data_IF_275218625697
#
_entry.id   IF_275218625697
#
_cell.length_a   1.000
_cell.length_b   1.000
_cell.length_c   1.000
_cell.angle_alpha   90.00
_cell.angle_beta   90.00
_cell.angle_gamma   90.00
#
_symmetry.space_group_name_H-M   'P 1'
#
loop_
_entity.id
_entity.type
_entity.pdbx_description
1 polymer ?
#
# COMPACT_ATOMS: atom_id res chain seq x y z
N UNK A 1 -36.03 -27.77 -33.77
CA UNK A 1 -34.53 -28.94 -34.03
C UNK A 1 -34.04 -27.38 -33.07
N UNK A 2 -33.08 -28.04 -31.75
CA UNK A 2 -33.16 -29.22 -31.13
C UNK A 2 -31.86 -28.78 -29.82
N UNK A 3 -32.56 -29.54 -28.79
CA UNK A 3 -31.78 -29.16 -27.15
C UNK A 3 -30.13 -29.38 -27.40
N UNK A 4 -29.04 -28.54 -26.74
CA UNK A 4 -28.06 -28.73 -25.87
C UNK A 4 -27.80 -28.68 -24.57
N UNK A 5 -28.21 -29.47 -23.90
CA UNK A 5 -27.76 -28.79 -22.31
C UNK A 5 -26.31 -29.32 -22.01
N UNK A 6 -25.78 -28.80 -21.58
CA UNK A 6 -23.96 -29.12 -21.20
C UNK A 6 -23.88 -28.15 -19.14
N UNK A 7 -23.86 -28.76 -18.47
CA UNK A 7 -22.88 -28.00 -17.70
C UNK A 7 -22.24 -28.62 -17.45
N UNK A 8 -21.37 -27.88 -16.54
CA UNK A 8 -20.41 -28.67 -15.98
C UNK A 8 -19.21 -27.91 -15.24
N UNK A 9 -19.73 -27.91 -13.41
CA UNK A 9 -19.08 -27.05 -12.27
C UNK A 9 -17.37 -27.04 -12.79
N UNK A 10 -16.96 -26.15 -12.43
CA UNK A 10 -15.51 -25.72 -12.02
C UNK A 10 -15.32 -25.56 -10.85
N UNK A 11 -15.14 -26.57 -9.84
CA UNK A 11 -13.74 -26.23 -8.94
C UNK A 11 -13.50 -25.64 -7.95
N UNK A 12 -13.78 -25.20 -7.23
CA UNK A 12 -13.32 -25.07 -5.53
C UNK A 12 -11.93 -25.60 -5.58
N UNK A 13 -10.89 -24.46 -6.16
CA UNK A 13 -9.67 -24.37 -5.41
C UNK A 13 -9.52 -24.20 -4.43
N UNK A 14 -9.60 -25.16 -3.13
CA UNK A 14 -9.27 -25.11 -1.56
C UNK A 14 -7.53 -25.50 -1.67
N UNK A 15 -6.90 -24.33 -1.77
CA UNK A 15 -5.49 -24.69 -1.74
C UNK A 15 -4.93 -24.76 -0.01
N UNK A 16 -5.57 -26.18 0.68
CA UNK A 16 -4.90 -26.41 1.58
C UNK A 16 -3.29 -26.14 1.98
N UNK A 17 -2.78 -24.48 2.54
CA UNK A 17 -1.39 -24.95 2.35
C UNK A 17 -1.31 -25.49 3.98
N UNK A 18 -0.61 -26.78 3.49
CA UNK A 18 -0.12 -27.56 5.25
C UNK A 18 1.26 -27.24 5.29
N UNK A 19 1.34 -26.70 6.75
CA UNK A 19 2.43 -26.62 7.18
C UNK A 19 3.14 -27.64 7.42
N UNK A 20 4.74 -27.61 7.29
CA UNK A 20 5.69 -28.74 7.35
C UNK A 20 6.14 -28.93 8.81
N UNK A 21 5.96 -30.46 8.84
CA UNK A 21 6.01 -30.66 10.52
C UNK A 21 7.71 -30.26 10.78
N UNK A 22 7.90 -29.22 11.33
CA UNK A 22 9.11 -28.91 12.02
C UNK A 22 8.98 -27.87 13.09
N UNK A 23 8.52 -26.96 12.97
CA UNK A 23 8.17 -25.64 13.49
C UNK A 23 7.16 -25.40 14.10
N UNK A 24 7.11 -25.77 15.63
CA UNK A 24 6.31 -25.32 16.50
C UNK A 24 5.97 -24.06 16.44
N UNK A 25 4.78 -23.00 16.07
CA UNK A 25 4.67 -21.73 16.21
C UNK A 25 4.74 -21.20 17.00
N UNK A 26 4.69 -19.21 17.25
CA UNK A 26 5.18 -19.15 18.20
C UNK A 26 4.48 -18.99 19.52
N UNK A 27 3.07 -18.99 19.17
CA UNK A 27 1.86 -19.34 19.55
C UNK A 27 2.36 -20.57 20.67
N UNK A 28 2.54 -22.22 20.25
CA UNK A 28 2.98 -23.03 20.92
C UNK A 28 4.26 -22.62 22.07
N UNK A 29 4.96 -21.83 21.18
CA UNK A 29 6.64 -21.85 22.40
C UNK A 29 5.94 -20.82 23.30
N UNK A 30 4.88 -20.26 23.36
CA UNK A 30 4.77 -19.42 24.32
C UNK A 30 4.00 -19.89 25.26
N UNK A 31 3.02 -20.72 24.60
CA UNK A 31 2.18 -22.06 25.77
C UNK A 31 3.46 -22.66 26.42
N UNK A 32 4.08 -23.34 25.95
CA UNK A 32 5.54 -24.12 26.49
C UNK A 32 6.16 -23.05 27.56
N UNK A 33 6.33 -22.12 27.19
CA UNK A 33 7.22 -21.09 27.93
C UNK A 33 6.86 -21.00 29.37
N UNK A 34 5.17 -20.75 29.49
CA UNK A 34 4.15 -20.34 30.31
C UNK A 34 4.06 -21.58 31.11
N UNK A 35 3.91 -22.69 30.58
CA UNK A 35 3.89 -24.08 31.63
C UNK A 35 5.49 -24.55 32.39
N UNK A 36 6.05 -24.39 31.85
CA UNK A 36 7.20 -24.60 32.00
C UNK A 36 7.83 -23.83 33.42
N UNK A 37 7.38 -22.36 33.33
CA UNK A 37 7.53 -21.30 34.44
C UNK A 37 6.85 -21.55 35.43
N UNK A 38 5.44 -22.22 35.28
CA UNK A 38 4.86 -22.70 36.57
C UNK A 38 5.11 -24.22 36.87
N UNK A 39 5.61 -25.04 35.85
CA UNK A 39 6.27 -25.91 36.66
C UNK A 39 7.45 -26.15 37.72
N UNK A 40 8.26 -25.05 37.23
CA UNK A 40 9.58 -24.60 38.02
C UNK A 40 8.85 -23.56 39.19
N UNK A 41 7.82 -22.80 38.98
CA UNK A 41 7.56 -22.31 40.44
C UNK A 41 6.89 -22.98 41.28
N UNK A 42 6.14 -23.92 40.88
CA UNK A 42 5.25 -25.17 41.99
C UNK A 42 7.09 -26.37 42.43
N UNK A 43 8.22 -26.56 41.66
CA UNK A 43 8.87 -27.12 42.05
C UNK A 43 9.71 -26.36 43.09
N UNK A 44 9.93 -25.20 42.70
CA UNK A 44 10.89 -24.22 43.67
C UNK A 44 9.89 -23.93 45.19
N UNK A 45 8.83 -24.15 45.24
CA UNK A 45 7.70 -23.82 46.48
C UNK A 45 7.10 -25.12 46.80
N UNK A 46 8.36 -26.41 47.08
CA UNK A 46 7.65 -27.57 47.19
C UNK A 46 7.24 -27.94 48.21
N UNK A 47 6.10 -28.74 48.65
CA UNK A 47 5.34 -29.36 49.91
C UNK A 47 6.23 -29.05 51.03
N UNK A 48 7.24 -30.18 50.93
CA UNK A 48 8.89 -29.99 51.97
C UNK A 48 9.15 -28.56 52.58
N UNK A 49 9.05 -27.52 51.88
CA UNK A 49 9.58 -26.41 52.13
C UNK A 49 8.16 -25.28 53.00
N UNK A 50 7.37 -25.67 52.24
CA UNK A 50 5.97 -25.10 52.84
C UNK A 50 5.72 -25.37 54.36
N UNK A 51 5.85 -27.21 54.17
CA UNK A 51 5.34 -27.71 55.48
C UNK A 51 6.70 -27.31 56.59
N UNK A 52 8.37 -27.40 56.25
CA UNK A 52 9.41 -26.77 57.22
C UNK A 52 9.01 -25.29 57.56
N UNK A 53 8.49 -24.39 56.53
CA UNK A 53 8.18 -22.99 57.27
C UNK A 53 6.48 -23.21 58.55
N UNK A 54 5.93 -23.93 58.30
CA UNK A 54 4.64 -24.03 59.22
C UNK A 54 4.71 -25.57 59.89
N UNK A 55 6.17 -25.66 60.64
CA UNK A 55 6.10 -26.78 61.46
C UNK A 55 5.15 -27.44 62.40
N UNK A 56 5.28 -26.52 63.50
CA UNK A 56 3.87 -26.31 64.44
C UNK A 56 2.38 -26.66 63.99
N UNK A 57 2.21 -25.90 62.56
CA UNK A 57 0.72 -26.72 62.55
C UNK A 57 0.67 -28.59 61.90
N UNK A 58 2.15 -28.26 61.25
CA UNK A 58 2.43 -29.56 60.48
C UNK A 58 2.46 -30.98 61.36
N UNK A 59 2.98 -30.61 62.44
CA UNK A 59 2.93 -31.59 63.55
C UNK A 59 1.50 -31.81 64.36
N UNK A 60 1.16 -31.09 64.36
CA UNK A 60 -0.64 -31.13 64.99
C UNK A 60 -1.62 -31.44 64.02
N UNK A 61 -1.80 -31.39 62.69
CA UNK A 61 -2.46 -31.57 61.64
C UNK A 61 -1.79 -32.00 60.39
N UNK A 62 -1.32 -33.06 59.71
CA UNK A 62 -0.49 -33.01 58.38
C UNK A 62 -1.36 -33.07 57.43
N UNK A 63 -2.32 -34.03 57.84
CA UNK A 63 -3.51 -33.72 56.85
C UNK A 63 -4.15 -32.59 55.87
N UNK A 64 -4.84 -31.64 57.15
CA UNK A 64 -4.97 -30.50 57.11
C UNK A 64 -3.78 -29.90 56.01
N UNK A 65 -2.66 -29.78 56.16
CA UNK A 65 -1.56 -28.83 55.77
C UNK A 65 -1.27 -29.21 55.03
N UNK A 66 -1.65 -30.72 54.45
CA UNK A 66 -1.54 -31.00 52.50
C UNK A 66 -2.52 -30.73 52.18
N UNK A 67 -3.97 -30.51 52.33
CA UNK A 67 -5.01 -30.28 51.63
C UNK A 67 -4.97 -28.86 51.65
N UNK A 68 -4.25 -27.84 52.62
CA UNK A 68 -4.09 -26.29 52.35
C UNK A 68 -3.35 -26.25 51.12
N UNK A 69 -2.30 -27.09 51.17
CA UNK A 69 -0.86 -26.45 50.08
C UNK A 69 -1.38 -27.40 48.32
N UNK A 70 -2.65 -28.06 48.18
CA UNK A 70 -2.40 -28.47 46.94
C UNK A 70 -3.50 -27.63 47.01
N UNK A 71 -4.49 -27.07 47.60
CA UNK A 71 -5.66 -26.32 47.14
C UNK A 71 -5.04 -24.88 46.86
N UNK A 72 -3.94 -24.48 47.67
CA UNK A 72 -2.95 -23.05 47.12
C UNK A 72 -2.39 -23.14 45.80
N UNK A 73 -1.64 -24.76 45.83
CA UNK A 73 -0.64 -24.32 44.10
C UNK A 73 -1.89 -24.83 43.03
N UNK A 74 -2.91 -25.11 43.82
CA UNK A 74 -4.10 -25.59 42.12
C UNK A 74 -4.49 -24.27 41.86
N UNK A 75 -5.02 -23.55 43.00
CA UNK A 75 -5.69 -22.16 42.47
C UNK A 75 -4.45 -21.18 42.34
N UNK A 76 -3.42 -21.11 42.62
CA UNK A 76 -2.20 -20.45 42.24
C UNK A 76 -1.76 -20.48 40.93
N UNK A 77 -2.02 -21.79 40.16
CA UNK A 77 -1.88 -22.41 38.92
C UNK A 77 -2.93 -22.10 37.71
N UNK A 78 -4.20 -22.04 38.53
CA UNK A 78 -5.47 -22.09 38.05
C UNK A 78 -5.73 -19.88 37.11
N UNK A 79 -5.17 -19.37 38.16
CA UNK A 79 -5.50 -18.00 38.35
C UNK A 79 -4.36 -17.39 37.53
N UNK A 80 -2.75 -17.85 37.40
CA UNK A 80 -1.92 -17.52 36.75
C UNK A 80 -3.05 -17.63 35.07
N UNK A 81 -2.97 -19.02 35.11
CA UNK A 81 -3.16 -19.73 33.68
C UNK A 81 -4.32 -18.66 33.46
N UNK A 82 -5.49 -18.62 33.69
CA UNK A 82 -6.90 -17.20 33.72
C UNK A 82 -6.22 -15.93 32.98
N UNK A 83 -5.46 -15.60 34.00
CA UNK A 83 -4.99 -14.19 33.95
C UNK A 83 -4.07 -13.85 32.68
N UNK A 84 -3.12 -15.27 32.26
CA UNK A 84 -2.55 -15.35 31.19
C UNK A 84 -3.33 -15.04 29.53
N UNK A 85 -4.34 -16.58 29.96
CA UNK A 85 -5.16 -16.59 28.81
C UNK A 85 -6.03 -14.96 28.31
N UNK A 86 -6.62 -14.44 29.51
CA UNK A 86 -7.12 -13.20 29.34
C UNK A 86 -6.37 -11.95 28.42
N UNK A 87 -4.74 -11.96 29.32
CA UNK A 87 -4.28 -11.21 28.28
C UNK A 87 -4.24 -11.21 26.95
N UNK A 88 -3.82 -13.11 26.52
CA UNK A 88 -3.76 -13.23 24.94
C UNK A 88 -4.60 -13.15 24.48
N UNK A 89 -5.94 -13.15 24.74
CA UNK A 89 -7.52 -12.96 24.51
C UNK A 89 -7.60 -11.25 24.29
N UNK A 90 -7.16 -10.55 25.29
CA UNK A 90 -7.06 -9.18 24.72
C UNK A 90 -6.39 -8.61 23.63
N UNK A 91 -5.17 -8.98 24.22
CA UNK A 91 -4.01 -8.60 23.26
C UNK A 91 -4.06 -9.42 21.91
N UNK A 92 -5.08 -10.24 21.53
CA UNK A 92 -5.29 -11.24 20.52
C UNK A 92 -4.11 -12.04 19.89
N UNK A 93 -3.48 -12.26 21.08
CA UNK A 93 -2.02 -12.60 20.31
C UNK A 93 -1.74 -13.86 19.80
N UNK A 94 -2.43 -14.82 19.73
CA UNK A 94 -2.51 -16.15 18.74
C UNK A 94 -2.51 -15.37 17.39
N UNK A 95 -3.43 -14.55 17.12
CA UNK A 95 -3.54 -14.02 15.67
C UNK A 95 -2.42 -12.98 15.17
N UNK A 96 -2.07 -12.38 15.99
CA UNK A 96 -0.61 -11.43 15.82
C UNK A 96 0.84 -12.30 15.63
N UNK A 97 0.92 -13.36 16.58
CA UNK A 97 2.20 -14.54 16.57
C UNK A 97 2.13 -15.18 15.07
N UNK A 98 0.90 -16.16 15.09
CA UNK A 98 0.52 -16.55 13.61
C UNK A 98 1.10 -15.29 12.36
N UNK A 99 0.47 -14.06 12.37
CA UNK A 99 0.77 -13.03 11.61
C UNK A 99 2.12 -13.25 11.38
N UNK A 100 2.97 -12.87 12.32
CA UNK A 100 4.64 -12.77 12.45
C UNK A 100 5.03 -14.17 12.02
N UNK A 101 4.66 -15.20 12.27
CA UNK A 101 4.98 -16.84 11.78
C UNK A 101 4.93 -16.57 10.07
N UNK A 102 4.08 -16.12 9.19
CA UNK A 102 4.05 -15.78 7.99
C UNK A 102 4.71 -14.90 7.57
N UNK A 103 4.83 -13.82 8.04
CA UNK A 103 5.71 -12.69 7.53
C UNK A 103 7.20 -13.03 7.98
N UNK A 104 7.82 -14.20 8.61
CA UNK A 104 8.79 -14.96 8.84
C UNK A 104 9.03 -15.65 7.38
N UNK A 105 8.23 -16.52 7.00
CA UNK A 105 8.26 -17.62 6.39
C UNK A 105 8.17 -17.05 4.83
N UNK A 106 7.54 -15.51 4.80
CA UNK A 106 7.58 -14.99 3.52
C UNK A 106 8.56 -14.07 3.14
N UNK A 107 9.59 -14.48 4.07
CA UNK A 107 10.85 -13.58 4.19
C UNK A 107 12.17 -14.73 4.18
N UNK A 108 12.19 -15.98 4.54
CA UNK A 108 12.88 -16.99 4.78
C UNK A 108 14.14 -16.85 3.84
N UNK A 109 14.11 -16.09 2.20
CA UNK A 109 14.51 -16.20 1.03
C UNK A 109 15.43 -14.93 1.14
N UNK A 110 15.72 -14.22 2.21
CA UNK A 110 16.48 -12.48 1.98
C UNK A 110 17.72 -12.43 3.10
N UNK A 111 19.03 -13.13 2.99
CA UNK A 111 19.66 -12.77 4.12
C UNK A 111 20.61 -11.61 4.05
N UNK A 112 19.73 -10.37 3.20
CA UNK A 112 20.11 -8.93 3.69
C UNK A 112 19.68 -8.47 5.06
N UNK A 113 20.49 -7.61 5.97
CA UNK A 113 19.31 -6.93 7.13
C UNK A 113 18.43 -6.18 6.32
N UNK A 114 17.21 -6.48 7.21
CA UNK A 114 16.13 -5.26 6.77
C UNK A 114 16.15 -4.33 7.38
N UNK A 115 15.66 -3.18 6.01
CA UNK A 115 15.41 -1.72 6.41
C UNK A 115 14.89 -1.65 8.12
N UNK A 116 15.63 -0.44 8.86
CA UNK A 116 15.31 -0.03 9.91
C UNK A 116 15.04 1.47 10.18
N UNK A 117 13.77 2.18 11.12
CA UNK A 117 14.00 3.36 10.83
C UNK A 117 15.07 3.96 11.51
N UNK A 118 15.56 5.22 10.88
CA UNK A 118 16.73 5.66 10.99
C UNK A 118 16.49 6.83 12.23
N UNK A 119 15.11 7.11 12.88
CA UNK A 119 14.95 8.05 13.98
C UNK A 119 14.70 9.85 12.91
N UNK A 120 15.06 9.87 11.42
CA UNK A 120 14.54 11.07 10.86
C UNK A 120 13.05 10.66 10.11
N UNK A 121 12.45 11.01 10.23
CA UNK A 121 11.34 11.05 9.95
C UNK A 121 11.08 11.48 8.53
N UNK A 122 11.73 12.36 8.12
CA UNK A 122 11.99 12.84 6.53
C UNK A 122 12.38 11.66 5.50
N UNK A 123 13.53 10.79 6.10
CA UNK A 123 14.04 10.31 5.52
C UNK A 123 13.20 8.94 5.40
N UNK A 124 12.75 8.36 6.53
CA UNK A 124 12.34 7.71 6.68
C UNK A 124 10.50 7.26 5.85
N UNK A 125 9.99 8.60 5.80
CA UNK A 125 8.79 8.74 4.69
C UNK A 125 9.12 8.55 3.47
N UNK A 126 10.43 8.98 3.56
CA UNK A 126 10.64 9.23 2.14
C UNK A 126 10.43 8.10 1.00
N UNK A 127 10.58 6.44 1.53
CA UNK A 127 10.90 5.30 1.03
C UNK A 127 9.35 5.26 0.38
N UNK A 128 8.28 5.71 1.52
CA UNK A 128 6.54 5.51 1.47
C UNK A 128 6.65 6.38 0.30
N UNK A 129 6.52 7.50 0.51
CA UNK A 129 6.25 8.58 -0.89
C UNK A 129 6.37 8.51 -2.31
N UNK A 130 7.72 8.51 -1.95
CA UNK A 130 8.33 8.25 -3.59
C UNK A 130 7.45 7.68 -4.77
N UNK A 131 7.51 6.08 -4.70
CA UNK A 131 5.98 5.36 -5.66
C UNK A 131 4.97 6.34 -6.14
N UNK A 132 4.49 7.07 -5.30
CA UNK A 132 3.18 7.71 -5.45
C UNK A 132 3.72 9.54 -6.59
N UNK A 133 5.00 10.02 -5.85
CA UNK A 133 5.70 11.15 -6.58
C UNK A 133 6.21 10.49 -8.10
N UNK A 134 6.33 9.53 -8.42
CA UNK A 134 6.79 8.89 -9.29
C UNK A 134 6.07 8.39 -10.53
N UNK A 135 4.78 7.99 -9.74
CA UNK A 135 3.57 7.65 -10.42
C UNK A 135 2.60 9.32 -10.98
N UNK A 136 3.13 10.31 -10.17
CA UNK A 136 2.32 11.73 -10.28
C UNK A 136 3.09 12.24 -11.53
N UNK A 137 4.42 12.26 -11.12
CA UNK A 137 5.56 13.30 -12.27
C UNK A 137 5.22 12.69 -13.46
N UNK A 138 4.72 11.05 -13.92
CA UNK A 138 5.16 10.29 -14.97
C UNK A 138 3.49 10.80 -15.84
N UNK A 139 2.57 10.62 -14.83
CA UNK A 139 1.11 11.31 -15.39
C UNK A 139 1.30 12.76 -16.12
N UNK A 140 2.14 13.37 -14.83
CA UNK A 140 2.46 14.98 -15.68
C UNK A 140 2.84 15.19 -16.67
N UNK A 141 4.33 14.65 -17.16
CA UNK A 141 4.77 14.77 -18.35
C UNK A 141 4.03 14.22 -19.37
N UNK A 142 2.77 12.49 -19.35
CA UNK A 142 2.11 12.57 -20.39
C UNK A 142 1.20 13.88 -20.76
N UNK A 143 0.26 14.53 -19.86
CA UNK A 143 -0.14 15.72 -19.64
C UNK A 143 0.74 17.33 -20.71
N UNK A 144 1.78 17.04 -20.52
CA UNK A 144 2.27 18.13 -20.62
C UNK A 144 2.81 17.90 -22.53
N UNK A 145 3.50 16.55 -22.82
CA UNK A 145 3.68 16.04 -24.19
C UNK A 145 2.31 16.29 -24.90
N UNK A 146 1.07 15.91 -24.36
CA UNK A 146 0.05 15.88 -25.02
C UNK A 146 -0.48 17.67 -25.66
N UNK A 147 -0.32 18.30 -24.49
CA UNK A 147 -0.51 20.03 -24.78
C UNK A 147 0.50 20.29 -25.55
N UNK A 148 1.72 19.87 -25.70
CA UNK A 148 3.26 20.59 -26.53
C UNK A 148 2.61 20.42 -28.22
N UNK A 149 1.89 19.13 -28.32
CA UNK A 149 1.71 18.81 -29.57
C UNK A 149 0.79 19.30 -29.79
N UNK A 150 -0.29 19.48 -29.31
CA UNK A 150 -1.84 20.34 -29.69
C UNK A 150 -1.01 21.44 -30.08
N UNK A 151 -0.06 22.22 -29.40
CA UNK A 151 0.24 23.77 -29.42
C UNK A 151 0.89 23.66 -30.53
N UNK A 152 1.82 22.91 -30.83
CA UNK A 152 2.69 22.94 -32.06
C UNK A 152 1.63 22.96 -33.35
N UNK A 153 1.03 21.83 -33.24
CA UNK A 153 -0.01 21.94 -34.40
C UNK A 153 -1.38 22.73 -34.66
N UNK A 154 -1.30 23.85 -33.16
CA UNK A 154 -2.20 24.36 -33.96
C UNK A 154 -1.43 25.87 -34.29
N UNK A 155 0.08 25.86 -33.66
CA UNK A 155 0.87 26.73 -34.20
C UNK A 155 1.00 27.03 -35.54
N UNK A 156 1.59 25.73 -36.59
CA UNK A 156 1.58 25.20 -37.55
C UNK A 156 0.06 25.90 -38.55
N UNK A 157 -0.75 25.80 -38.10
CA UNK A 157 -1.81 26.56 -38.25
C UNK A 157 -2.42 27.38 -38.52
N UNK A 158 -2.06 28.49 -37.42
CA UNK A 158 -1.60 29.84 -37.31
C UNK A 158 -0.73 30.20 -38.55
N UNK A 159 0.26 29.90 -38.22
CA UNK A 159 1.20 30.28 -39.42
C UNK A 159 0.73 30.05 -40.77
N UNK A 160 -0.01 29.24 -41.42
CA UNK A 160 -0.52 28.50 -42.54
C UNK A 160 -1.51 29.54 -42.87
N UNK A 161 -2.38 30.31 -41.69
CA UNK A 161 -3.06 31.03 -41.85
C UNK A 161 -2.60 32.72 -41.94
N UNK A 162 -1.94 33.05 -41.45
CA UNK A 162 -1.19 34.56 -41.42
C UNK A 162 -0.66 34.51 -43.05
N UNK A 163 0.03 33.29 -43.19
CA UNK A 163 0.44 33.24 -44.82
C UNK A 163 -0.19 33.22 -46.23
N UNK A 164 -1.60 32.86 -45.72
CA UNK A 164 -2.95 32.92 -46.97
C UNK A 164 -3.00 34.41 -46.45
N UNK A 165 -3.45 34.99 -45.61
CA UNK A 165 -3.94 36.44 -45.53
C UNK A 165 -2.59 37.35 -46.08
N UNK A 166 -1.84 37.34 -45.80
CA UNK A 166 -0.99 38.34 -46.34
C UNK A 166 -0.67 38.07 -47.87
N UNK A 167 -0.93 36.38 -48.59
CA UNK A 167 -1.02 36.49 -49.88
C UNK A 167 -2.17 37.23 -50.76
N UNK A 168 -3.33 36.61 -49.81
CA UNK A 168 -4.50 37.68 -50.07
C UNK A 168 -4.83 38.91 -49.89
N UNK A 169 -3.98 39.93 -49.25
CA UNK A 169 -3.50 41.25 -48.62
C UNK A 169 -2.56 41.55 -49.84
N UNK A 170 -1.67 40.97 -50.45
CA UNK A 170 -1.34 41.30 -51.80
C UNK A 170 -2.17 41.64 -53.06
N UNK A 171 -3.00 40.31 -53.03
CA UNK A 171 -3.71 40.36 -54.80
C UNK A 171 -4.75 41.27 -54.56
N UNK A 172 -5.04 41.81 -53.42
CA UNK A 172 -6.32 42.87 -52.90
C UNK A 172 -5.60 43.97 -53.70
N UNK A 173 -4.09 44.25 -53.17
CA UNK A 173 -3.35 45.78 -53.27
C UNK A 173 -3.06 45.85 -54.73
N UNK A 174 -2.74 44.50 -55.48
CA UNK A 174 -2.12 44.42 -56.86
C UNK A 174 -3.70 44.69 -58.07
N UNK A 175 -4.94 44.34 -57.32
CA UNK A 175 -6.40 44.67 -58.15
C UNK A 175 -6.24 45.88 -57.66
N UNK A 176 -6.38 47.05 -56.73
CA UNK A 176 -6.22 47.63 -56.33
C UNK A 176 -5.82 48.74 -57.25
N UNK A 177 -4.36 48.44 -57.55
CA UNK A 177 -3.60 49.27 -58.33
C UNK A 177 -3.64 49.36 -60.06
N UNK A 178 -4.18 48.14 -60.19
CA UNK A 178 -4.60 47.83 -61.58
C UNK A 178 -5.86 48.32 -62.10
N UNK A 179 -6.73 48.89 -60.49
CA UNK A 179 -8.29 49.36 -61.04
C UNK A 179 -7.93 51.19 -61.05
N UNK A 180 -6.55 51.40 -60.34
CA UNK A 180 -6.19 52.95 -60.22
C UNK A 180 -5.40 53.44 -61.31
N UNK A 181 -5.25 52.09 -62.21
CA UNK A 181 -3.97 52.78 -63.48
C UNK A 181 -5.24 52.71 -64.67
N UNK A 182 -6.39 51.62 -64.77
CA UNK A 182 -7.47 52.38 -65.69
C UNK A 182 -8.21 52.97 -65.30
N UNK A 183 -8.13 53.70 -64.12
CA UNK A 183 -9.01 55.13 -63.81
C UNK A 183 -8.08 55.94 -64.61
N UNK A 184 -6.72 56.03 -64.55
CA UNK A 184 -6.10 57.11 -64.68
C UNK A 184 -5.92 57.21 -66.36
N UNK A 185 -5.95 56.21 -67.01
CA UNK A 185 -6.36 55.74 -68.08
C UNK A 185 -7.21 56.04 -68.76
N UNK A 186 -8.71 56.09 -67.94
CA UNK A 186 -10.19 56.69 -68.12
C UNK A 186 -9.82 58.36 -68.41
N UNK A 187 -8.99 58.57 -67.37
CA UNK A 187 -9.02 60.45 -67.43
C UNK A 187 -8.06 60.99 -68.13
N UNK A 188 -6.94 60.30 -68.64
CA UNK A 188 -6.50 60.67 -69.84
C UNK A 188 -7.27 60.45 -71.25
N UNK A 189 -8.14 59.52 -71.54
CA UNK A 189 -8.54 59.31 -72.64
C UNK A 189 -9.93 60.33 -72.46
N UNK A 190 -10.55 60.82 -71.57
CA UNK A 190 -11.39 61.58 -71.10
C UNK A 190 -10.79 63.35 -71.56
N UNK A 191 -9.73 62.99 -71.55
CA UNK A 191 -8.74 64.81 -71.68
C UNK A 191 -8.41 64.80 -72.49
N UNK A 192 -7.89 63.69 -74.03
CA UNK A 192 -7.91 63.44 -75.08
C UNK A 192 -9.12 64.21 -75.94
N UNK A 193 -10.43 63.42 -75.58
CA UNK A 193 -11.27 64.10 -76.05
C UNK A 193 -12.15 65.36 -75.59
N UNK A 194 -12.19 66.38 -74.46
CA UNK A 194 -12.09 67.28 -74.07
C UNK A 194 -10.94 68.45 -74.68
N UNK A 195 -10.48 67.71 -75.49
CA UNK A 195 -9.49 69.20 -75.89
C UNK A 195 -10.36 70.24 -76.67
N UNK A 196 -10.84 71.50 -76.84
CA UNK A 196 -11.15 72.10 -77.34
C UNK A 196 -11.05 73.32 -78.52
N UNK A 197 -11.04 73.27 -79.46
CA UNK A 197 -11.13 74.23 -80.43
C UNK A 197 -11.09 76.27 -79.76
#
# INVERSE_FOLDING_TARGET
>A
MAEARSGAEEGQGGSSDSPAPGTSGRAQLFTTVVDTFLQKLVAAGSYQRFADCYHCFYKLQPLMTRSIYDQFVSQLQAYIKEEIQEVKEEGNLEQLLNSLDKIVQETENRDEPAWRPSGIPEDDVRSAVVPYLLKHRSYLRKVLRQKEEENGRVAESVLAGRERIAELQRLIQARKHAWQAISKEQRELIRTFTEPQ
#
